data_IF_153709538257
#
_entry.id   IF_153709538257
#
_cell.length_a   1.000
_cell.length_b   1.000
_cell.length_c   1.000
_cell.angle_alpha   90.00
_cell.angle_beta   90.00
_cell.angle_gamma   90.00
#
_symmetry.space_group_name_H-M   'P 1'
#
loop_
_entity.id
_entity.type
_entity.pdbx_description
1 polymer ?
#
# COMPACT_ATOMS: atom_id res chain seq x y z
N UNK A 1 -7.08 -6.92 2.58
CA UNK A 1 -7.24 -5.43 2.45
C UNK A 1 -5.20 -5.02 1.97
N UNK A 2 -4.48 -4.60 2.80
CA UNK A 2 -3.35 -4.04 2.25
C UNK A 2 -2.55 -5.11 1.50
N UNK A 3 -2.65 -6.65 1.65
CA UNK A 3 -2.11 -7.57 0.90
C UNK A 3 -2.71 -7.59 -0.67
N UNK A 4 -4.08 -7.20 -0.72
CA UNK A 4 -4.59 -6.98 -2.38
C UNK A 4 -3.79 -5.83 -2.82
N UNK A 5 -3.42 -4.97 -1.98
CA UNK A 5 -3.21 -3.44 -2.71
C UNK A 5 -1.83 -3.77 -2.93
N UNK A 6 -0.81 -4.24 -2.52
CA UNK A 6 0.55 -4.72 -2.92
C UNK A 6 0.84 -5.75 -3.53
N UNK A 7 -0.29 -6.67 -3.99
CA UNK A 7 -0.17 -7.36 -4.89
C UNK A 7 -0.80 -7.17 -6.05
N UNK A 8 -1.72 -5.91 -5.95
CA UNK A 8 -2.10 -4.66 -7.24
C UNK A 8 -0.75 -3.91 -7.50
N UNK A 9 -0.02 -3.34 -6.40
CA UNK A 9 1.02 -3.01 -6.89
C UNK A 9 2.11 -3.56 -7.84
N UNK A 10 2.20 -5.18 -7.50
CA UNK A 10 2.98 -5.64 -8.13
C UNK A 10 2.86 -6.41 -9.23
N UNK A 11 1.83 -6.52 -9.76
CA UNK A 11 1.08 -6.88 -11.14
C UNK A 11 1.22 -5.66 -11.85
N UNK A 12 0.83 -4.59 -11.28
CA UNK A 12 1.19 -3.41 -12.14
C UNK A 12 2.85 -3.12 -12.75
N UNK A 13 3.43 -3.70 -11.92
CA UNK A 13 5.30 -3.48 -11.70
C UNK A 13 5.73 -4.28 -12.62
N UNK A 14 5.08 -5.73 -12.39
CA UNK A 14 6.05 -6.96 -13.52
C UNK A 14 5.07 -6.39 -14.80
N UNK A 15 4.12 -6.11 -14.61
CA UNK A 15 3.51 -5.84 -16.64
C UNK A 15 4.53 -4.77 -17.35
N UNK A 16 5.44 -4.11 -16.64
CA UNK A 16 6.55 -3.49 -17.38
C UNK A 16 7.57 -4.26 -17.45
N UNK A 17 8.55 -4.30 -18.67
CA UNK A 17 9.17 -4.67 -18.97
C UNK A 17 10.82 -4.03 -18.96
N UNK A 18 11.49 -4.81 -18.46
CA UNK A 18 12.57 -4.67 -17.64
C UNK A 18 12.62 -4.32 -16.28
N UNK A 19 11.44 -4.37 -15.20
CA UNK A 19 11.24 -4.04 -14.38
C UNK A 19 11.11 -5.33 -13.30
N UNK A 20 11.23 -5.63 -11.98
CA UNK A 20 11.43 -6.93 -10.99
C UNK A 20 10.43 -5.81 -9.64
N UNK A 21 10.09 -6.52 -8.91
CA UNK A 21 9.06 -6.26 -8.01
C UNK A 21 10.00 -6.75 -7.05
N UNK A 22 9.75 -6.19 -5.56
CA UNK A 22 10.04 -6.80 -4.17
C UNK A 22 9.73 -5.88 -3.30
N UNK A 23 9.91 -6.70 -2.32
CA UNK A 23 9.06 -6.13 -0.62
C UNK A 23 10.39 -6.23 0.20
N UNK A 24 10.36 -5.52 1.25
CA UNK A 24 11.38 -5.30 2.29
C UNK A 24 11.48 -6.81 3.06
N UNK A 25 11.43 -7.53 2.60
CA UNK A 25 11.27 -9.10 3.30
C UNK A 25 12.99 -9.32 3.21
N UNK A 26 13.36 -10.23 4.44
CA UNK A 26 14.61 -10.76 4.06
C UNK A 26 15.72 -11.72 3.00
N UNK A 27 14.48 -12.59 2.14
CA UNK A 27 14.27 -13.18 1.03
C UNK A 27 14.61 -12.20 -0.19
N UNK A 28 14.19 -11.15 -0.40
CA UNK A 28 13.64 -10.72 -1.55
C UNK A 28 15.42 -9.72 -1.54
N UNK A 29 15.39 -8.85 -0.10
CA UNK A 29 17.21 -8.34 0.08
C UNK A 29 18.19 -9.39 -1.15
N UNK A 30 18.22 -10.13 -0.64
CA UNK A 30 18.94 -11.25 -1.11
C UNK A 30 18.74 -11.52 -2.63
N UNK A 31 17.64 -11.85 -3.25
CA UNK A 31 17.52 -11.88 -4.37
C UNK A 31 17.76 -10.26 -5.55
N UNK A 32 17.79 -9.14 -4.71
CA UNK A 32 17.98 -7.95 -5.70
C UNK A 32 19.59 -7.94 -5.39
N UNK A 33 20.07 -8.46 -4.45
CA UNK A 33 22.03 -8.16 -4.91
C UNK A 33 22.51 -8.67 -6.12
N UNK A 34 21.69 -9.79 -6.70
CA UNK A 34 21.55 -10.69 -7.87
C UNK A 34 21.21 -10.41 -9.12
N UNK A 35 20.53 -8.86 -8.96
CA UNK A 35 19.94 -8.05 -9.83
C UNK A 35 20.53 -7.42 -10.55
N UNK A 36 21.20 -6.69 -10.52
CA UNK A 36 21.93 -5.73 -10.74
C UNK A 36 21.77 -4.56 -12.12
N UNK A 37 21.31 -5.01 -13.22
CA UNK A 37 21.14 -5.19 -14.66
C UNK A 37 19.54 -4.62 -14.60
N UNK A 38 18.34 -4.65 -13.79
CA UNK A 38 17.32 -4.37 -13.88
C UNK A 38 16.82 -3.59 -12.90
N UNK A 39 16.17 -2.74 -13.14
CA UNK A 39 15.31 -1.58 -12.60
C UNK A 39 14.09 -2.41 -11.38
N UNK A 40 14.69 -1.83 -10.45
CA UNK A 40 13.98 -2.44 -9.29
C UNK A 40 12.61 -1.77 -8.26
N UNK A 41 11.60 -2.46 -7.92
CA UNK A 41 10.68 -1.73 -7.64
C UNK A 41 10.54 -2.26 -5.99
N UNK A 42 10.50 -1.19 -5.33
CA UNK A 42 10.61 -2.16 -3.74
C UNK A 42 9.35 -1.31 -3.11
N UNK A 43 8.58 -1.80 -2.43
CA UNK A 43 7.70 -1.69 -0.83
C UNK A 43 8.12 -1.15 -0.23
N UNK A 44 8.00 -0.22 0.88
CA UNK A 44 8.33 -0.29 1.91
C UNK A 44 7.33 -0.97 2.91
N UNK A 45 7.18 -1.14 3.96
CA UNK A 45 7.08 -2.06 4.97
C UNK A 45 5.44 -0.98 5.36
N UNK A 46 6.55 0.27 5.89
CA UNK A 46 5.47 0.83 6.33
C UNK A 46 4.50 1.60 5.74
N UNK A 47 3.09 1.17 5.60
CA UNK A 47 2.11 0.95 5.04
C UNK A 47 1.08 1.81 6.44
N UNK A 48 1.06 2.86 6.10
CA UNK A 48 -0.01 3.69 6.92
C UNK A 48 -1.31 3.72 6.34
N UNK A 49 -2.36 3.67 7.40
CA UNK A 49 -3.95 3.79 6.81
C UNK A 49 -4.74 4.60 8.07
N UNK A 50 -5.34 4.56 7.33
CA UNK A 50 -6.68 6.35 8.03
C UNK A 50 -8.27 6.00 8.23
N UNK A 51 -8.61 5.32 8.63
CA UNK A 51 -10.23 5.03 8.67
C UNK A 51 -11.38 6.85 8.39
N UNK A 52 -12.05 6.83 7.53
CA UNK A 52 -12.72 7.73 7.07
C UNK A 52 -14.20 7.57 7.50
N UNK A 53 -14.16 7.48 8.78
CA UNK A 53 -15.44 6.67 9.28
C UNK A 53 -17.15 7.16 8.50
N UNK A 54 -17.22 8.74 8.02
CA UNK A 54 -18.32 9.37 7.37
C UNK A 54 -18.46 8.90 6.25
N UNK A 55 -17.21 8.39 5.56
CA UNK A 55 -17.24 8.11 3.96
C UNK A 55 -17.37 6.45 3.50
N UNK A 56 -16.88 5.95 4.67
CA UNK A 56 -17.33 3.73 4.98
C UNK A 56 -15.69 3.65 3.55
N UNK A 57 -14.62 4.96 3.58
CA UNK A 57 -13.17 4.67 2.86
C UNK A 57 -12.11 4.65 4.25
N UNK A 58 -11.47 4.05 3.55
CA UNK A 58 -10.05 3.92 4.02
C UNK A 58 -8.90 5.05 3.28
N UNK A 59 -8.50 5.46 3.91
CA UNK A 59 -6.46 6.23 3.33
C UNK A 59 -5.78 5.60 3.40
N UNK A 60 -5.09 5.21 2.30
CA UNK A 60 -4.01 4.45 2.04
C UNK A 60 -2.56 5.20 2.19
N UNK A 61 -1.38 5.31 2.77
CA UNK A 61 -0.67 5.99 2.48
C UNK A 61 1.19 5.15 2.38
N UNK A 62 1.81 4.53 1.24
CA UNK A 62 2.90 3.96 1.10
C UNK A 62 4.01 4.34 0.37
N UNK A 63 5.31 4.00 0.81
CA UNK A 63 6.64 4.49 0.02
C UNK A 63 6.88 3.06 -1.20
N UNK A 64 6.90 3.85 -1.98
CA UNK A 64 7.32 2.70 -3.32
C UNK A 64 9.07 2.95 -3.56
N UNK A 65 10.07 2.50 -3.73
CA UNK A 65 11.22 3.02 -4.24
C UNK A 65 11.36 2.41 -5.64
N UNK A 66 11.48 3.20 -6.68
CA UNK A 66 11.92 2.93 -7.93
C UNK A 66 13.73 2.72 -8.39
N UNK A 67 14.32 1.93 -8.04
CA UNK A 67 15.97 1.95 -8.43
C UNK A 67 16.16 1.37 -9.75
N UNK A 68 17.63 2.05 -10.03
CA UNK A 68 18.08 1.52 -11.13
C UNK A 68 19.81 1.52 -10.88
N UNK A 69 20.64 0.87 -11.83
CA UNK A 69 21.87 1.24 -11.39
C UNK A 69 22.54 2.11 -12.83
N UNK A 70 23.43 2.68 -12.53
CA UNK A 70 24.42 4.04 -13.13
C UNK A 70 24.65 2.93 -14.55
N UNK A 71 24.05 3.55 -15.88
CA UNK A 71 24.90 2.46 -17.11
C UNK A 71 25.99 3.27 -17.78
N UNK A 72 26.83 2.82 -18.26
CA UNK A 72 28.22 3.04 -19.15
C UNK A 72 27.32 4.80 -20.08
N UNK A 73 27.94 5.59 -19.37
CA UNK A 73 28.50 7.24 -19.92
C UNK A 73 26.75 7.35 -19.24
N UNK A 74 25.98 7.32 -18.56
CA UNK A 74 24.73 7.70 -17.65
C UNK A 74 25.43 8.43 -16.42
N UNK A 75 24.50 9.43 -16.37
CA UNK A 75 24.56 10.42 -14.76
C UNK A 75 23.29 9.99 -14.23
N UNK A 76 23.36 10.88 -13.04
CA UNK A 76 21.92 10.71 -11.69
C UNK A 76 21.18 11.09 -12.80
N UNK A 77 21.11 12.25 -13.34
CA UNK A 77 19.57 12.98 -13.63
C UNK A 77 18.95 12.17 -14.82
N UNK A 78 19.76 11.18 -15.18
CA UNK A 78 19.11 10.24 -16.20
C UNK A 78 18.78 9.28 -15.92
N UNK A 79 18.60 8.73 -14.92
CA UNK A 79 18.27 7.72 -13.98
C UNK A 79 17.02 7.81 -13.02
N UNK A 80 17.15 9.71 -12.65
CA UNK A 80 16.31 10.15 -12.08
C UNK A 80 14.82 10.52 -13.05
N UNK A 81 15.11 10.73 -14.01
CA UNK A 81 14.31 11.36 -14.88
C UNK A 81 13.42 9.52 -15.56
N UNK A 82 14.58 8.80 -15.84
CA UNK A 82 14.04 7.14 -16.22
C UNK A 82 12.98 7.09 -14.91
N UNK A 83 13.71 6.96 -13.99
CA UNK A 83 12.64 6.63 -12.33
C UNK A 83 11.46 7.22 -12.18
N UNK A 84 11.45 8.56 -12.10
CA UNK A 84 9.97 9.35 -12.00
C UNK A 84 9.52 8.93 -13.22
N UNK A 85 9.42 9.38 -14.45
CA UNK A 85 8.73 8.52 -15.72
C UNK A 85 7.80 7.23 -15.51
N UNK A 86 8.69 6.64 -14.45
CA UNK A 86 8.08 4.93 -14.64
C UNK A 86 7.56 5.13 -13.37
N UNK A 87 7.45 5.82 -12.22
CA UNK A 87 6.66 6.32 -11.24
C UNK A 87 5.13 6.83 -11.59
N UNK A 88 5.19 7.71 -13.06
CA UNK A 88 3.80 8.06 -13.11
C UNK A 88 3.19 7.03 -14.13
N UNK A 89 3.81 5.73 -14.81
CA UNK A 89 3.65 5.27 -15.77
C UNK A 89 2.53 4.23 -14.30
N UNK A 90 3.69 3.84 -13.58
CA UNK A 90 3.08 2.74 -12.69
C UNK A 90 1.70 3.33 -11.64
N UNK A 91 1.93 4.64 -12.00
CA UNK A 91 0.44 4.78 -10.99
C UNK A 91 -1.16 4.88 -12.01
N UNK A 92 -0.24 5.13 -13.49
CA UNK A 92 -1.57 5.17 -14.72
C UNK A 92 -1.99 3.74 -14.74
N UNK A 93 -1.41 3.15 -14.67
CA UNK A 93 -1.88 1.64 -14.30
C UNK A 93 -2.43 1.27 -13.57
N UNK A 94 -1.80 1.91 -12.25
CA UNK A 94 -2.98 1.63 -10.81
C UNK A 94 -4.04 1.54 -11.21
N UNK A 95 -4.74 3.07 -11.27
CA UNK A 95 -6.07 3.97 -11.70
C UNK A 95 -6.46 3.11 -12.67
N UNK A 96 -6.05 2.74 -13.94
CA UNK A 96 -6.28 2.32 -14.93
C UNK A 96 -7.50 0.96 -14.94
N UNK A 97 -6.66 0.20 -14.22
CA UNK A 97 -6.63 -1.15 -14.20
C UNK A 97 -7.45 -1.88 -12.70
N UNK A 98 -7.52 -0.06 -11.77
CA UNK A 98 -7.92 -0.72 -10.28
C UNK A 98 -9.01 0.77 -10.15
N UNK A 99 -9.43 1.65 -11.03
CA UNK A 99 -9.93 2.67 -11.04
C UNK A 99 -11.69 2.62 -10.10
N UNK A 100 -11.93 0.74 -9.83
CA UNK A 100 -13.38 0.78 -9.50
C UNK A 100 -12.96 0.45 -7.65
N UNK A 101 -11.83 0.31 -7.20
CA UNK A 101 -11.62 -0.83 -6.36
C UNK A 101 -10.51 0.40 -5.11
N UNK A 102 -9.74 1.47 -6.19
CA UNK A 102 -9.33 2.26 -5.08
C UNK A 102 -8.90 3.64 -6.19
N UNK A 103 -8.77 4.53 -5.54
CA UNK A 103 -8.53 6.07 -6.33
C UNK A 103 -7.03 6.70 -5.57
N UNK A 104 -6.26 7.02 -6.99
CA UNK A 104 -4.93 7.47 -6.36
C UNK A 104 -5.21 9.15 -5.78
N UNK A 105 -5.12 9.55 -4.86
CA UNK A 105 -5.41 10.99 -4.87
C UNK A 105 -4.46 12.25 -4.81
N UNK A 106 -2.94 11.90 -4.45
CA UNK A 106 -1.85 12.16 -4.37
C UNK A 106 -0.97 11.68 -4.66
N UNK A 107 0.44 12.02 -4.81
CA UNK A 107 1.73 11.23 -5.14
C UNK A 107 2.60 12.26 -5.07
N UNK A 108 3.90 12.06 -4.26
CA UNK A 108 5.26 13.03 -4.31
C UNK A 108 6.25 11.74 -4.53
N UNK A 109 7.36 12.49 -5.92
CA UNK A 109 8.44 11.75 -6.44
C UNK A 109 9.55 12.67 -5.66
N UNK A 110 10.52 12.23 -5.07
CA UNK A 110 11.82 12.30 -4.57
C UNK A 110 13.02 11.44 -5.04
N UNK A 111 13.65 12.69 -5.67
CA UNK A 111 15.33 11.84 -5.97
C UNK A 111 15.50 11.72 -4.97
N UNK A 112 16.57 10.40 -5.10
CA UNK A 112 17.38 9.30 -4.30
C UNK A 112 18.03 8.61 -5.03
N UNK A 113 19.47 9.20 -4.09
CA UNK A 113 20.91 8.69 -4.83
C UNK A 113 21.44 7.88 -3.23
N UNK A 114 22.23 7.30 -4.02
CA UNK A 114 23.10 6.19 -2.58
C UNK A 114 22.34 5.33 -2.34
N UNK A 115 21.19 5.03 -2.61
CA UNK A 115 20.14 4.21 -1.99
C UNK A 115 20.84 2.90 -1.81
N UNK A 116 21.27 2.56 -0.15
CA UNK A 116 22.14 1.44 0.06
C UNK A 116 23.93 1.51 -0.24
N UNK A 117 24.04 0.23 0.29
CA UNK A 117 25.80 -0.47 0.01
C UNK A 117 26.16 -0.22 -1.67
N UNK A 118 24.47 -0.43 -2.32
CA UNK A 118 24.87 -1.20 -3.73
C UNK A 118 24.30 0.55 -5.18
N UNK A 119 25.32 1.51 -4.76
CA UNK A 119 25.08 2.21 -5.32
C UNK A 119 24.03 2.45 -6.53
N UNK A 120 22.69 2.60 -6.17
CA UNK A 120 21.03 2.49 -6.56
C UNK A 120 21.25 3.78 -6.66
N UNK A 121 20.35 4.20 -7.60
CA UNK A 121 19.82 5.97 -7.42
C UNK A 121 18.61 5.35 -8.07
N UNK A 122 17.39 6.33 -7.74
CA UNK A 122 16.28 6.52 -8.25
C UNK A 122 15.03 7.23 -7.96
N UNK A 123 14.20 6.99 -7.41
CA UNK A 123 13.24 7.54 -6.83
C UNK A 123 11.94 7.10 -5.94
N UNK A 124 11.98 7.77 -5.05
CA UNK A 124 11.21 7.39 -3.92
C UNK A 124 9.91 8.53 -3.78
N UNK A 125 8.59 7.26 -4.20
CA UNK A 125 7.20 7.60 -4.83
C UNK A 125 6.38 7.17 -3.22
N UNK A 126 6.14 8.73 -2.86
CA UNK A 126 4.99 8.42 -1.72
C UNK A 126 3.48 8.40 -2.60
N UNK A 127 2.43 7.53 -2.44
CA UNK A 127 1.32 7.16 -3.19
C UNK A 127 0.51 7.57 -1.98
N UNK A 128 -0.81 8.38 -1.86
CA UNK A 128 -1.94 8.17 -1.62
C UNK A 128 -2.97 7.78 -1.65
N UNK A 129 -3.53 6.87 -1.53
CA UNK A 129 -4.80 6.65 -2.20
C UNK A 129 -5.95 6.27 -1.20
N UNK A 130 -7.08 6.16 -2.01
CA UNK A 130 -8.76 5.50 -0.99
C UNK A 130 -9.14 4.47 -1.81
N UNK A 131 -9.40 3.54 -0.67
CA UNK A 131 -10.33 2.39 -0.75
C UNK A 131 -11.89 2.16 0.01
N UNK A 132 -12.18 1.73 -0.58
CA UNK A 132 -13.34 0.87 0.08
C UNK A 132 -13.33 0.49 1.44
N UNK A 133 -13.91 1.11 2.60
CA UNK A 133 -13.81 -0.08 3.94
C UNK A 133 -14.18 -1.33 3.61
N UNK A 134 -12.91 -2.22 3.92
CA UNK A 134 -13.48 -3.68 3.95
C UNK A 134 -14.04 -4.22 5.17
N UNK A 135 -14.34 -3.14 5.94
CA UNK A 135 -15.83 -3.59 7.39
C UNK A 135 -16.59 -2.98 6.90
N UNK A 136 -17.76 -3.50 6.82
CA UNK A 136 -19.17 -2.82 7.10
C UNK A 136 -19.57 -2.81 8.49
N UNK A 137 -19.32 -1.94 8.79
CA UNK A 137 -19.93 -1.51 10.51
C UNK A 137 -20.89 -1.43 10.95
N UNK A 138 -22.13 -1.59 9.64
CA UNK A 138 -23.73 -1.93 9.81
C UNK A 138 -23.51 -3.32 10.65
N UNK A 139 -22.77 -4.24 9.84
CA UNK A 139 -22.67 -5.76 10.94
C UNK A 139 -21.12 -6.33 11.05
N UNK A 140 -20.47 -5.18 12.30
CA UNK A 140 -19.36 -5.63 13.21
C UNK A 140 -19.20 -6.87 13.23
N UNK A 141 -20.36 -7.67 14.04
CA UNK A 141 -20.47 -9.29 14.49
C UNK A 141 -20.08 -10.40 13.30
N UNK A 142 -20.56 -9.80 11.97
CA UNK A 142 -19.76 -11.26 11.20
C UNK A 142 -18.23 -10.90 10.92
N UNK A 143 -17.80 -9.50 11.09
CA UNK A 143 -16.41 -9.22 10.67
C UNK A 143 -15.60 -10.05 12.09
N UNK A 144 -16.37 -9.88 13.20
CA UNK A 144 -15.24 -10.31 14.91
C UNK A 144 -15.27 -12.20 14.44
N UNK A 145 -16.90 -12.50 13.52
CA UNK A 145 -16.78 -14.31 13.23
C UNK A 145 -15.91 -14.43 12.33
N UNK A 146 -15.30 -13.61 11.36
CA UNK A 146 -14.44 -13.46 10.79
C UNK A 146 -13.11 -13.79 10.91
N UNK A 147 -12.69 -13.34 12.07
CA UNK A 147 -11.47 -12.58 12.56
C UNK A 147 -11.06 -14.20 13.84
N UNK A 148 -12.46 -14.46 14.14
CA UNK A 148 -12.01 -15.78 15.01
C UNK A 148 -11.56 -16.27 14.51
N UNK A 149 -12.51 -16.69 13.01
CA UNK A 149 -12.19 -17.66 12.45
C UNK A 149 -10.82 -18.09 11.84
N UNK A 150 -10.39 -16.99 11.20
CA UNK A 150 -9.08 -16.96 11.01
C UNK A 150 -7.92 -16.89 11.93
N UNK A 151 -7.88 -16.61 13.17
CA UNK A 151 -6.96 -16.47 14.47
C UNK A 151 -7.24 -18.66 14.66
N UNK A 152 -8.13 -19.12 14.89
CA UNK A 152 -8.49 -20.18 15.05
C UNK A 152 -7.74 -21.12 14.07
N UNK A 153 -7.78 -20.91 12.90
CA UNK A 153 -7.02 -21.94 11.45
C UNK A 153 -5.29 -21.53 11.83
N UNK A 154 -5.49 -20.49 12.18
CA UNK A 154 -3.61 -20.18 12.69
C UNK A 154 -2.94 -20.76 13.74
N UNK A 155 -3.91 -21.78 14.84
CA UNK A 155 -3.77 -21.64 15.92
C UNK A 155 -3.14 -20.88 17.23
N UNK A 156 -3.64 -19.22 16.66
CA UNK A 156 -2.94 -18.21 17.47
C UNK A 156 -4.75 -18.01 18.51
N UNK A 157 -4.22 -18.79 20.07
CA UNK A 157 -5.38 -18.64 20.97
C UNK A 157 -5.43 -16.71 21.06
N UNK A 158 -6.44 -16.61 20.23
CA UNK A 158 -6.75 -15.09 20.52
C UNK A 158 -8.55 -15.24 20.08
N UNK A 159 -9.17 -15.35 20.96
CA UNK A 159 -10.58 -14.80 20.84
C UNK A 159 -10.75 -13.70 20.81
N UNK A 160 -11.31 -13.00 20.34
CA UNK A 160 -12.13 -11.35 20.38
C UNK A 160 -13.77 -11.94 20.96
N UNK A 161 -14.12 -11.43 21.60
CA UNK A 161 -15.14 -11.14 22.33
C UNK A 161 -15.90 -10.32 21.83
N UNK A 162 -17.05 -10.85 21.26
CA UNK A 162 -18.12 -9.41 21.00
C UNK A 162 -18.61 -8.38 21.96
N UNK A 163 -18.79 -7.56 21.85
CA UNK A 163 -18.93 -6.68 22.38
C UNK A 163 -20.80 -6.71 22.95
N UNK A 164 -21.03 -6.81 24.23
CA UNK A 164 -22.53 -7.12 24.28
C UNK A 164 -22.91 -5.58 24.70
N UNK A 165 -23.07 -5.37 23.29
CA UNK A 165 -23.99 -4.06 23.29
C UNK A 165 -25.35 -3.98 24.12
N UNK A 166 -25.89 -3.77 25.33
CA UNK A 166 -27.39 -3.38 25.43
C UNK A 166 -27.86 -2.31 25.17
N UNK A 167 -28.54 -2.34 23.83
CA UNK A 167 -28.93 -0.97 23.10
C UNK A 167 -30.01 -0.51 23.96
N UNK A 168 -30.54 -1.37 25.30
CA UNK A 168 -31.54 -0.62 26.23
C UNK A 168 -30.41 0.35 27.27
N UNK A 169 -28.99 0.41 27.15
CA UNK A 169 -28.46 1.64 27.95
C UNK A 169 -27.53 2.85 27.31
N UNK A 170 -28.06 2.68 25.94
CA UNK A 170 -28.08 3.61 24.97
C UNK A 170 -28.43 4.37 25.16
N UNK A 171 -28.43 5.86 26.52
CA UNK A 171 -28.62 6.79 26.61
C UNK A 171 -29.35 8.00 25.68
N UNK A 172 -29.68 7.88 24.64
CA UNK A 172 -30.14 8.07 23.43
C UNK A 172 -30.79 9.76 23.84
N UNK A 173 -30.04 10.41 24.33
CA UNK A 173 -30.64 12.06 24.72
C UNK A 173 -30.88 12.16 23.13
N UNK A 174 -32.58 12.86 22.55
CA UNK A 174 -32.62 13.34 21.31
C UNK A 174 -32.31 14.60 21.95
N UNK A 175 -31.33 15.50 20.74
CA UNK A 175 -31.21 16.36 20.65
C UNK A 175 -31.91 17.07 20.61
N UNK A 176 -32.31 18.05 21.40
CA UNK A 176 -33.34 19.36 21.19
C UNK A 176 -32.57 20.02 20.06
N UNK A 177 -33.32 20.66 19.33
CA UNK A 177 -32.88 21.05 17.80
C UNK A 177 -33.97 23.07 18.74
N UNK A 178 -33.25 23.63 19.29
CA UNK A 178 -33.90 25.05 19.40
C UNK A 178 -33.96 25.55 18.05
N UNK A 179 -35.46 25.54 18.27
CA UNK A 179 -36.39 26.86 17.42
C UNK A 179 -35.36 27.81 17.36
#
# INVERSE_FOLDING_TARGET
MIKNLVECIKENAEHIKGVKFFKYEGSDLINAQNSNSTIQIWIEDDIFTEYLVTKDLIKVQLNIDILDTIGDGEDTIDIHDRTNKLGIVLIKLIEENYKNILSVYDYNLLNVSHYSDDDLFGTRMSLYLTMPSPINFCNINDFIDELNKYYKEEDKEIIINKPEIDINKLDINPIKLKK
#
